data_IF_495304281406
#
_entry.id   IF_495304281406
#
_cell.length_a   1.000
_cell.length_b   1.000
_cell.length_c   1.000
_cell.angle_alpha   90.00
_cell.angle_beta   90.00
_cell.angle_gamma   90.00
#
_symmetry.space_group_name_H-M   'P 1'
#
loop_
_entity.id
_entity.type
_entity.pdbx_description
1 polymer ?
#
# COMPACT_ATOMS: atom_id res chain seq x y z
N UNK A 1 -1.96 -2.74 -13.77
CA UNK A 1 -0.61 -2.56 -12.79
C UNK A 1 -0.71 -4.46 -11.82
N UNK A 2 0.90 -4.68 -12.23
CA UNK A 2 1.04 -5.73 -11.04
C UNK A 2 1.94 -5.34 -9.52
N UNK A 3 1.79 -6.08 -8.65
CA UNK A 3 2.31 -5.67 -7.71
C UNK A 3 2.61 -6.59 -6.69
N UNK A 4 3.70 -6.78 -6.03
CA UNK A 4 4.37 -8.40 -5.72
C UNK A 4 4.77 -7.94 -3.83
N UNK A 5 3.92 -8.66 -2.98
CA UNK A 5 3.59 -8.66 -1.60
C UNK A 5 3.98 -9.91 -0.91
N UNK A 6 4.87 -9.82 -0.11
CA UNK A 6 5.21 -10.82 0.74
C UNK A 6 3.88 -11.77 1.07
N UNK A 7 3.75 -12.82 1.38
CA UNK A 7 2.53 -13.47 1.83
C UNK A 7 1.78 -13.31 2.89
N UNK A 8 2.91 -12.63 3.98
CA UNK A 8 2.60 -12.36 5.41
C UNK A 8 1.65 -10.77 5.40
N UNK A 9 2.29 -10.04 4.71
CA UNK A 9 1.45 -8.72 4.29
C UNK A 9 0.02 -8.82 3.47
N UNK A 10 0.05 -9.84 2.31
CA UNK A 10 -1.13 -9.68 1.60
C UNK A 10 -2.14 -10.18 2.37
N UNK A 11 -2.29 -11.02 3.36
CA UNK A 11 -3.01 -11.97 4.62
C UNK A 11 -3.75 -10.36 5.20
N UNK A 12 -2.90 -9.24 5.16
CA UNK A 12 -3.35 -7.74 5.96
C UNK A 12 -4.30 -7.20 5.27
N UNK A 13 -3.99 -7.25 4.06
CA UNK A 13 -4.97 -6.50 2.31
C UNK A 13 -6.37 -7.25 2.52
N UNK A 14 -6.30 -8.40 2.23
CA UNK A 14 -7.18 -9.15 1.97
C UNK A 14 -8.55 -9.02 3.37
N UNK A 15 -7.58 -9.13 4.72
CA UNK A 15 -8.57 -9.50 5.92
C UNK A 15 -8.99 -10.34 6.27
N UNK A 16 -9.65 -10.55 7.36
CA UNK A 16 -10.74 -11.63 8.05
C UNK A 16 -11.66 -12.03 6.83
N UNK A 17 -11.92 -13.01 6.39
CA UNK A 17 -12.65 -13.61 5.67
C UNK A 17 -13.06 -12.86 3.74
N UNK A 18 -11.56 -11.94 3.59
CA UNK A 18 -11.76 -11.35 1.90
C UNK A 18 -12.25 -10.41 2.22
N UNK A 19 -13.05 -9.69 3.53
CA UNK A 19 -13.71 -8.73 3.50
C UNK A 19 -13.39 -7.48 3.42
N UNK A 20 -12.17 -7.16 3.65
CA UNK A 20 -11.48 -5.94 3.15
C UNK A 20 -10.84 -5.52 1.65
N UNK A 21 -10.37 -6.94 1.21
CA UNK A 21 -10.25 -7.15 -0.52
C UNK A 21 -11.39 -6.75 -0.98
N UNK A 22 -12.71 -7.28 -1.15
CA UNK A 22 -13.59 -7.17 -1.44
C UNK A 22 -14.15 -5.39 -0.88
N UNK A 23 -14.45 -5.08 -0.17
CA UNK A 23 -14.78 -4.07 0.08
C UNK A 23 -13.32 -2.68 -1.08
N UNK A 24 -12.32 -2.85 -0.66
CA UNK A 24 -11.25 -2.37 -2.15
C UNK A 24 -11.94 -2.49 -3.52
N UNK A 25 -12.56 -3.76 -3.91
CA UNK A 25 -12.86 -3.85 -5.24
C UNK A 25 -14.05 -2.99 -5.29
N UNK A 26 -15.16 -2.90 -4.62
CA UNK A 26 -16.25 -2.32 -4.63
C UNK A 26 -15.86 -0.30 -4.25
N UNK A 27 -15.15 0.02 -3.80
CA UNK A 27 -14.83 1.49 -3.47
C UNK A 27 -13.71 2.11 -4.50
N UNK A 28 -13.01 0.90 -5.33
CA UNK A 28 -12.26 1.47 -6.49
C UNK A 28 -12.51 1.14 -7.46
N UNK A 29 -13.45 0.20 -7.29
CA UNK A 29 -14.01 0.14 -9.12
C UNK A 29 -12.81 -0.88 -9.49
N UNK A 30 -11.86 -1.32 -9.58
CA UNK A 30 -10.92 -1.77 -10.05
C UNK A 30 -10.89 -3.13 -9.81
N UNK A 31 -10.77 -3.93 -10.85
CA UNK A 31 -10.50 -5.71 -11.00
C UNK A 31 -9.53 -5.84 -10.10
N UNK A 32 -9.50 -6.29 -8.84
CA UNK A 32 -8.30 -6.84 -7.66
C UNK A 32 -7.78 -8.24 -7.86
N UNK A 33 -7.14 -8.91 -8.85
CA UNK A 33 -6.84 -10.20 -8.97
C UNK A 33 -5.44 -10.95 -7.81
N UNK A 34 -5.62 -11.98 -7.57
CA UNK A 34 -4.64 -12.34 -6.20
C UNK A 34 -3.94 -13.92 -7.09
N UNK A 35 -3.09 -13.54 -7.08
CA UNK A 35 -2.18 -15.21 -7.22
C UNK A 35 -2.29 -16.08 -6.02
N UNK A 36 -2.81 -17.19 -6.63
CA UNK A 36 -2.85 -18.32 -6.01
C UNK A 36 -1.67 -19.05 -6.00
N UNK A 37 -0.32 -19.48 -4.81
CA UNK A 37 0.25 -19.96 -4.73
C UNK A 37 1.30 -20.22 -3.24
N UNK A 38 1.71 -21.25 -3.71
CA UNK A 38 3.10 -21.29 -2.11
C UNK A 38 4.11 -20.70 -2.17
N UNK A 39 4.39 -19.53 -2.38
CA UNK A 39 5.21 -19.02 -2.89
C UNK A 39 5.52 -17.75 -1.69
N UNK A 40 6.55 -17.12 -1.04
CA UNK A 40 7.02 -16.20 -0.03
C UNK A 40 6.30 -15.12 -0.57
N UNK A 41 6.07 -14.84 -1.59
CA UNK A 41 5.72 -13.40 -2.77
C UNK A 41 4.44 -14.13 -3.44
N UNK A 42 3.67 -13.02 -3.06
CA UNK A 42 2.24 -13.25 -3.52
C UNK A 42 1.90 -12.08 -4.89
N UNK A 43 1.54 -11.72 -6.33
CA UNK A 43 1.18 -10.79 -7.20
C UNK A 43 -0.30 -10.43 -7.03
N UNK A 44 -0.48 -9.17 -6.53
CA UNK A 44 -1.71 -8.69 -6.85
C UNK A 44 -1.42 -7.43 -8.53
N UNK A 45 -2.96 -8.20 -8.86
CA UNK A 45 -2.82 -7.76 -10.40
C UNK A 45 -4.31 -6.47 -9.89
N UNK A 46 -3.87 -5.39 -10.32
CA UNK A 46 -5.08 -4.01 -10.36
C UNK A 46 -5.20 -3.96 -12.17
N UNK A 47 -6.49 -4.23 -12.91
CA UNK A 47 -6.66 -4.23 -14.45
C UNK A 47 -8.17 -3.08 -13.74
N UNK A 48 -8.40 -2.09 -14.97
CA UNK A 48 -9.35 -1.43 -14.71
C UNK A 48 -9.03 0.46 -15.04
N UNK A 49 -9.81 1.44 -15.31
CA UNK A 49 -9.48 2.75 -15.43
C UNK A 49 -8.56 3.16 -14.54
N UNK A 50 -7.48 3.98 -14.77
CA UNK A 50 -6.45 4.82 -14.13
C UNK A 50 -6.90 5.30 -12.95
N UNK A 51 -8.23 5.49 -12.67
CA UNK A 51 -8.62 6.41 -11.35
C UNK A 51 -8.56 5.50 -10.54
N UNK A 52 -9.51 4.28 -11.08
CA UNK A 52 -9.86 2.73 -10.02
C UNK A 52 -8.43 2.14 -9.37
N UNK A 53 -7.16 2.00 -10.68
CA UNK A 53 -6.35 1.45 -10.30
C UNK A 53 -5.24 2.31 -9.04
N UNK A 54 -5.22 3.35 -9.36
CA UNK A 54 -4.49 4.32 -8.17
C UNK A 54 -5.63 4.51 -6.79
N UNK A 55 -6.61 4.15 -7.16
CA UNK A 55 -7.53 4.55 -5.56
C UNK A 55 -7.60 3.07 -5.48
N UNK A 56 -7.26 1.67 -5.72
CA UNK A 56 -7.10 0.55 -5.50
C UNK A 56 -5.90 0.74 -4.77
N UNK A 57 -4.54 1.14 -5.73
CA UNK A 57 -3.66 1.04 -4.76
C UNK A 57 -2.72 1.61 -3.84
N UNK A 58 -4.24 3.09 -3.58
CA UNK A 58 -3.64 4.25 -2.11
C UNK A 58 -4.03 2.96 -1.15
N UNK A 59 -5.56 2.59 -1.48
CA UNK A 59 -6.49 1.79 0.03
C UNK A 59 -4.94 0.41 0.46
N UNK A 60 -4.43 -0.35 -0.69
CA UNK A 60 -3.61 -1.13 -0.59
C UNK A 60 -2.39 -0.68 0.64
N UNK A 61 -1.88 0.32 -0.23
CA UNK A 61 -0.84 1.14 0.60
C UNK A 61 -1.17 1.53 1.96
N UNK A 62 -2.27 2.25 2.09
CA UNK A 62 -2.92 2.41 3.70
C UNK A 62 -3.07 1.19 4.46
N UNK A 63 -2.79 0.08 3.91
CA UNK A 63 -3.47 -1.05 4.59
C UNK A 63 -1.77 -1.73 5.03
N UNK A 64 -0.95 -1.14 4.31
CA UNK A 64 0.48 -1.82 4.47
C UNK A 64 1.64 -0.89 4.89
N UNK A 65 1.09 -0.01 4.89
CA UNK A 65 1.60 1.70 6.04
C UNK A 65 1.60 0.71 7.06
N UNK A 66 0.07 0.38 8.38
CA UNK A 66 0.77 -0.26 8.96
C UNK A 66 1.23 -1.15 9.45
N UNK A 67 1.57 -1.77 8.39
CA UNK A 67 2.71 -3.45 8.56
C UNK A 67 4.21 -2.66 7.89
N UNK A 68 4.54 -1.79 7.65
CA UNK A 68 6.04 -1.53 6.78
C UNK A 68 6.07 0.07 7.83
N UNK A 69 5.81 0.83 8.05
CA UNK A 69 5.86 1.92 8.34
C UNK A 69 6.73 1.53 10.16
N UNK A 70 6.79 0.29 10.41
CA UNK A 70 8.25 -0.20 11.79
C UNK A 70 9.42 -0.75 11.27
N UNK A 71 10.40 -0.06 11.12
CA UNK A 71 11.05 -0.26 12.12
C UNK A 71 10.51 0.68 13.70
N UNK A 72 11.13 0.01 15.11
CA UNK A 72 11.33 0.61 16.04
C UNK A 72 11.47 2.16 15.75
N UNK A 73 10.39 3.52 15.85
CA UNK A 73 11.02 4.50 16.19
C UNK A 73 11.82 4.73 17.15
N UNK A 74 13.05 5.45 16.70
CA UNK A 74 14.02 5.46 18.38
C UNK A 74 13.49 6.38 19.21
N UNK A 75 13.72 6.22 20.73
CA UNK A 75 12.68 6.39 21.06
C UNK A 75 12.68 8.03 22.21
N UNK A 76 13.01 8.88 21.29
CA UNK A 76 13.59 10.21 21.50
C UNK A 76 12.65 11.51 20.61
N UNK A 77 11.92 11.17 19.39
CA UNK A 77 11.59 11.76 18.72
C UNK A 77 10.15 12.77 18.94
N UNK A 78 9.90 13.63 19.82
CA UNK A 78 8.64 14.03 20.01
C UNK A 78 7.12 14.41 18.74
N UNK A 79 6.25 13.86 19.50
CA UNK A 79 4.85 13.76 18.36
C UNK A 79 4.42 14.58 17.90
N UNK A 80 5.33 15.78 17.00
CA UNK A 80 4.19 16.88 16.90
C UNK A 80 4.73 17.60 15.55
N UNK A 81 5.14 17.02 14.40
CA UNK A 81 4.92 17.24 12.55
C UNK A 81 5.60 16.45 11.99
N UNK A 82 4.03 15.60 11.17
CA UNK A 82 3.99 15.55 9.89
C UNK A 82 3.56 16.36 9.01
N UNK A 83 5.15 17.28 8.64
CA UNK A 83 5.16 18.24 8.21
C UNK A 83 5.48 17.48 6.32
N UNK A 84 4.82 18.06 5.34
CA UNK A 84 5.47 17.34 3.91
C UNK A 84 6.62 17.75 3.86
N UNK A 85 7.28 16.95 3.33
CA UNK A 85 9.54 17.13 2.77
C UNK A 85 8.74 18.26 1.97
N UNK A 86 9.62 19.67 1.78
CA UNK A 86 9.80 20.50 1.24
C UNK A 86 10.49 19.79 0.46
N UNK A 87 10.46 20.06 -1.18
CA UNK A 87 11.82 19.54 -2.13
C UNK A 87 12.67 20.92 -2.46
N UNK A 88 13.44 20.61 -1.87
CA UNK A 88 14.74 21.82 -0.95
C UNK A 88 15.04 21.77 -2.97
N UNK A 89 15.11 23.15 -3.96
CA UNK A 89 15.47 24.16 -4.74
C UNK A 89 16.90 24.14 -4.79
N UNK A 90 17.65 23.57 -3.55
CA UNK A 90 19.09 24.14 -3.64
C UNK A 90 19.97 23.15 -4.27
N UNK A 91 19.96 22.89 -5.14
CA UNK A 91 21.05 22.10 -6.64
C UNK A 91 21.06 22.48 -7.48
N UNK A 92 20.25 23.72 -7.86
CA UNK A 92 20.37 25.23 -8.62
C UNK A 92 21.34 26.38 -8.04
N UNK A 93 21.86 26.43 -7.55
CA UNK A 93 22.52 27.92 -7.64
C UNK A 93 24.20 27.38 -7.17
N UNK A 94 24.93 27.74 -8.09
CA UNK A 94 26.76 27.35 -8.51
C UNK A 94 27.21 27.01 -7.16
#
# INVERSE_FOLDING_TARGET
MSLLFPSQEVGSIIGKKGESVKKMREESGARINISEGNCPERIITLAGPTNAIFKAFAMIIDKLEEVCLWPPAPPSLPAGSRQPLPLSPEKFAL
#
